data_IF_564099905009
#
_entry.id   IF_564099905009
#
_cell.length_a   1.000
_cell.length_b   1.000
_cell.length_c   1.000
_cell.angle_alpha   90.00
_cell.angle_beta   90.00
_cell.angle_gamma   90.00
#
_symmetry.space_group_name_H-M   'P 1'
#
loop_
_entity.id
_entity.type
_entity.pdbx_description
1 polymer ?
#
# COMPACT_ATOMS: atom_id res chain seq x y z
N UNK A 1 -22.36 8.40 -7.67
CA UNK A 1 -22.17 9.55 -7.42
C UNK A 1 -20.37 10.55 -7.22
N UNK A 2 -20.14 11.30 -7.39
CA UNK A 2 -18.82 12.01 -7.75
C UNK A 2 -17.80 11.91 -6.67
N UNK A 3 -17.24 12.35 -6.28
CA UNK A 3 -16.18 12.25 -5.05
C UNK A 3 -16.91 13.84 -4.08
N UNK A 4 -17.29 14.67 -4.94
CA UNK A 4 -17.59 15.89 -4.23
C UNK A 4 -18.87 15.71 -3.35
N UNK A 5 -20.08 14.98 -3.82
CA UNK A 5 -20.71 14.36 -2.97
C UNK A 5 -20.60 13.54 -1.55
N UNK A 6 -18.83 13.13 -1.76
CA UNK A 6 -18.56 12.35 -0.19
C UNK A 6 -17.92 13.45 0.14
N UNK A 7 -18.21 15.06 0.22
CA UNK A 7 -17.38 15.96 0.91
C UNK A 7 -15.80 15.94 0.53
N UNK A 8 -15.36 15.25 -0.58
CA UNK A 8 -13.86 14.94 -0.01
C UNK A 8 -13.04 16.33 -0.53
N UNK A 9 -12.23 16.44 0.52
CA UNK A 9 -10.44 17.45 0.52
C UNK A 9 -9.51 16.79 0.91
N UNK A 10 -8.43 16.57 -0.04
CA UNK A 10 -7.24 16.06 -0.42
C UNK A 10 -6.63 16.32 -1.31
N UNK A 11 -5.24 16.51 -1.24
CA UNK A 11 -4.37 16.30 -2.00
C UNK A 11 -3.53 15.32 -1.77
N UNK A 12 -3.30 14.13 -2.63
CA UNK A 12 -2.57 13.09 -2.23
C UNK A 12 -1.50 12.83 -3.52
N UNK A 13 -0.18 12.92 -2.84
CA UNK A 13 1.11 12.94 -3.73
C UNK A 13 1.41 11.70 -4.12
N UNK A 14 2.22 11.72 -5.24
CA UNK A 14 2.54 10.25 -6.48
C UNK A 14 3.89 9.74 -5.14
N UNK A 15 3.61 8.68 -4.60
CA UNK A 15 5.04 8.17 -4.11
C UNK A 15 5.34 6.56 -4.48
N UNK A 16 6.26 6.19 -4.80
CA UNK A 16 7.01 5.35 -5.09
C UNK A 16 8.39 4.68 -4.48
N UNK A 17 8.91 5.65 -2.89
CA UNK A 17 10.32 5.34 -2.83
C UNK A 17 10.01 4.66 -1.64
N UNK A 18 8.46 3.95 -1.26
CA UNK A 18 8.27 3.17 0.02
C UNK A 18 8.93 1.74 0.30
N UNK A 19 9.18 1.01 1.15
CA UNK A 19 9.63 -0.55 1.15
C UNK A 19 9.02 -0.79 2.30
N UNK A 20 8.75 -2.14 2.41
CA UNK A 20 7.85 -3.08 3.17
C UNK A 20 8.80 -4.26 3.81
N UNK A 21 9.33 -4.45 4.91
CA UNK A 21 9.97 -5.64 5.23
C UNK A 21 8.87 -6.17 6.39
N UNK A 22 8.92 -7.86 6.52
CA UNK A 22 8.16 -8.83 7.52
C UNK A 22 9.22 -9.46 7.95
N UNK A 23 8.99 -9.45 9.29
CA UNK A 23 10.14 -10.74 10.11
C UNK A 23 8.94 -11.68 11.09
N UNK A 24 9.21 -12.68 10.68
CA UNK A 24 8.37 -13.42 12.37
C UNK A 24 9.34 -14.44 13.00
N UNK A 25 9.67 -14.42 13.97
CA UNK A 25 10.81 -15.01 14.85
C UNK A 25 10.03 -16.52 15.15
N UNK A 26 11.00 -17.33 15.86
CA UNK A 26 10.69 -18.79 16.18
C UNK A 26 10.41 -18.65 17.22
N UNK A 27 10.12 -17.71 18.25
CA UNK A 27 9.54 -17.34 19.35
C UNK A 27 8.17 -17.11 19.18
N UNK A 28 7.62 -16.65 17.77
CA UNK A 28 6.31 -16.29 17.87
C UNK A 28 6.43 -14.38 17.62
N UNK A 29 7.83 -13.71 18.07
CA UNK A 29 7.87 -12.80 17.40
C UNK A 29 7.54 -11.80 16.20
N UNK A 30 7.06 -10.98 15.65
CA UNK A 30 6.33 -10.90 14.58
C UNK A 30 6.85 -9.09 14.57
N UNK A 31 6.99 -8.60 13.07
CA UNK A 31 7.64 -7.31 13.09
C UNK A 31 7.27 -7.03 11.76
N UNK A 32 6.49 -6.15 11.28
CA UNK A 32 5.89 -4.84 10.26
C UNK A 32 6.89 -4.07 10.16
N UNK A 33 7.60 -3.52 9.36
CA UNK A 33 8.08 -2.82 9.24
C UNK A 33 8.11 -1.59 7.29
N UNK A 34 7.13 -0.88 7.42
CA UNK A 34 7.13 0.36 6.48
C UNK A 34 8.31 1.64 6.21
N UNK A 35 9.40 1.49 5.71
CA UNK A 35 9.94 2.59 5.68
C UNK A 35 10.00 2.83 4.47
N UNK A 36 10.02 5.34 4.40
CA UNK A 36 10.69 5.79 3.29
C UNK A 36 10.76 6.71 3.25
N UNK A 37 11.94 7.04 2.04
CA UNK A 37 12.03 8.51 1.30
C UNK A 37 11.04 9.18 0.82
N UNK A 38 9.78 8.96 0.95
CA UNK A 38 8.77 9.30 -0.22
C UNK A 38 9.08 8.90 -1.41
N UNK A 39 9.05 9.72 -2.47
CA UNK A 39 9.50 9.54 -4.21
C UNK A 39 10.74 8.86 -4.01
N UNK A 40 10.95 8.21 -5.27
CA UNK A 40 12.09 7.44 -5.44
C UNK A 40 13.71 8.82 -5.72
N UNK A 41 14.34 8.03 -4.65
CA UNK A 41 15.79 9.20 -4.51
C UNK A 41 15.29 10.08 -3.28
N UNK A 42 14.18 9.98 -2.89
CA UNK A 42 13.34 11.08 -1.64
C UNK A 42 13.85 12.62 -2.53
N UNK A 43 14.74 14.05 -1.75
CA UNK A 43 14.24 15.31 -2.60
C UNK A 43 15.53 15.12 -3.71
N UNK A 44 16.11 14.53 -3.82
CA UNK A 44 17.26 13.72 -4.54
C UNK A 44 18.80 14.52 -4.36
N UNK A 45 18.80 14.59 -3.38
CA UNK A 45 19.87 15.05 -2.45
C UNK A 45 20.75 13.73 -1.50
N UNK A 46 21.93 14.08 -2.16
CA UNK A 46 22.58 12.52 -1.01
C UNK A 46 23.59 13.58 -0.36
N UNK A 47 23.79 13.33 0.90
CA UNK A 47 25.09 13.66 2.16
C UNK A 47 26.37 13.47 1.34
N UNK A 48 26.96 14.34 0.61
CA UNK A 48 28.39 14.24 0.16
C UNK A 48 29.56 13.20 1.43
N UNK A 49 29.44 13.80 2.56
CA UNK A 49 29.96 13.07 2.94
C UNK A 49 29.50 11.89 4.36
N UNK A 50 28.59 11.62 4.43
CA UNK A 50 27.86 10.00 5.02
C UNK A 50 27.02 9.69 3.67
N UNK A 51 26.79 9.82 2.89
CA UNK A 51 26.23 9.21 1.14
C UNK A 51 24.80 8.92 1.63
N UNK A 52 23.85 9.28 2.82
CA UNK A 52 23.10 9.20 2.95
C UNK A 52 21.67 9.92 2.13
N UNK A 53 20.93 9.27 1.73
CA UNK A 53 19.93 10.24 0.78
C UNK A 53 18.58 10.92 1.48
N UNK A 54 18.32 12.02 1.47
CA UNK A 54 17.67 12.46 2.20
C UNK A 54 16.29 12.48 1.85
N UNK A 55 15.13 12.32 2.23
CA UNK A 55 13.80 12.29 2.31
C UNK A 55 13.27 13.67 1.05
N UNK A 56 12.08 13.68 0.61
CA UNK A 56 11.09 14.63 0.84
C UNK A 56 9.76 14.18 1.24
N UNK A 57 9.88 13.92 2.07
CA UNK A 57 8.28 13.48 3.11
C UNK A 57 7.08 15.14 3.59
N UNK A 58 8.16 16.03 3.52
CA UNK A 58 7.70 17.31 3.16
C UNK A 58 6.29 17.43 2.18
N UNK A 59 6.24 16.41 0.77
CA UNK A 59 5.67 16.97 -0.01
C UNK A 59 4.23 15.87 0.17
N UNK A 60 4.16 14.99 1.55
CA UNK A 60 2.83 14.19 2.09
C UNK A 60 2.01 15.29 2.69
N UNK A 61 2.54 16.76 3.03
CA UNK A 61 1.69 17.65 3.61
C UNK A 61 0.52 18.16 2.72
N UNK A 62 -0.33 18.77 3.04
CA UNK A 62 -1.30 19.48 1.52
C UNK A 62 -0.55 20.66 2.01
N UNK A 63 -0.54 21.38 1.39
CA UNK A 63 -0.44 22.71 0.61
C UNK A 63 -1.50 23.82 0.37
N UNK A 64 -1.88 24.48 1.30
CA UNK A 64 -2.88 25.59 1.48
C UNK A 64 -2.91 26.65 0.16
N UNK A 65 -4.07 26.57 -0.50
CA UNK A 65 -4.74 27.12 -1.47
C UNK A 65 -3.87 26.66 -3.23
N UNK A 66 -3.62 25.11 -2.51
CA UNK A 66 -3.00 24.27 -3.95
C UNK A 66 -4.17 23.34 -4.04
N UNK A 67 -5.20 23.66 -5.34
CA UNK A 67 -5.72 22.55 -5.80
C UNK A 67 -4.95 21.67 -7.22
N UNK A 68 -5.27 20.21 -7.11
CA UNK A 68 -4.73 19.67 -7.84
C UNK A 68 -5.22 20.21 -9.35
N UNK A 69 -4.65 18.77 -10.04
CA UNK A 69 -5.02 19.27 -11.52
C UNK A 69 -6.68 18.39 -11.42
N UNK A 70 -6.69 17.74 -10.72
CA UNK A 70 -8.40 17.67 -10.91
C UNK A 70 -9.44 18.16 -9.91
N UNK A 71 -8.94 19.88 -9.45
CA UNK A 71 -10.01 20.31 -8.72
C UNK A 71 -9.99 19.74 -7.59
N UNK A 72 -9.74 19.24 -6.86
CA UNK A 72 -9.34 18.72 -5.69
C UNK A 72 -8.83 20.00 -4.41
N UNK A 73 -9.32 20.44 -3.89
CA UNK A 73 -8.86 21.17 -2.98
C UNK A 73 -7.69 20.28 -1.27
N UNK A 74 -6.57 21.02 -0.85
CA UNK A 74 -6.20 20.55 -0.17
C UNK A 74 -6.52 20.63 1.59
N UNK A 75 -6.55 19.16 1.89
CA UNK A 75 -6.60 18.67 3.13
C UNK A 75 -6.46 19.71 4.26
N UNK A 76 -7.49 20.83 5.04
CA UNK A 76 -6.63 21.59 5.86
C UNK A 76 -5.90 20.75 7.25
N UNK A 77 -6.76 19.79 7.66
CA UNK A 77 -6.14 18.86 8.76
C UNK A 77 -4.57 18.13 9.03
N UNK A 78 -4.12 18.28 7.33
CA UNK A 78 -2.74 17.60 6.42
C UNK A 78 -2.11 18.95 6.57
N UNK A 79 -2.54 20.13 6.77
CA UNK A 79 -1.24 21.13 6.78
C UNK A 79 -0.06 21.61 7.34
N UNK A 80 1.17 21.72 6.74
CA UNK A 80 2.20 22.15 7.57
C UNK A 80 2.33 22.64 8.44
N UNK A 81 3.06 22.44 9.90
CA UNK A 81 3.10 23.05 10.72
C UNK A 81 4.66 22.75 11.97
N UNK A 82 5.13 23.33 12.57
CA UNK A 82 6.55 22.66 13.08
C UNK A 82 6.13 21.74 14.29
N UNK A 83 6.82 20.75 13.95
CA UNK A 83 6.79 19.02 14.86
C UNK A 83 5.98 18.73 14.11
N UNK A 84 5.25 19.07 13.38
CA UNK A 84 3.31 18.14 13.10
C UNK A 84 4.37 17.16 12.06
N UNK A 85 3.82 15.96 12.18
CA UNK A 85 3.93 14.61 11.43
C UNK A 85 2.95 14.50 10.07
N UNK A 86 3.45 14.43 8.72
CA UNK A 86 2.61 14.60 7.59
C UNK A 86 1.80 13.22 7.60
N UNK A 87 0.66 13.46 7.12
CA UNK A 87 -0.21 11.90 6.86
C UNK A 87 0.38 10.73 6.17
N UNK A 88 0.48 9.59 6.27
CA UNK A 88 0.89 8.72 5.60
C UNK A 88 0.27 7.73 4.80
N UNK A 89 0.00 6.53 4.13
CA UNK A 89 -0.67 5.32 3.32
C UNK A 89 0.17 4.23 4.08
N UNK A 90 0.92 4.70 4.80
CA UNK A 90 1.56 2.99 5.37
C UNK A 90 0.97 2.66 6.18
N UNK A 91 0.70 1.16 6.20
CA UNK A 91 -0.17 0.30 6.90
C UNK A 91 0.54 -1.02 7.10
N UNK A 92 1.74 -0.90 7.94
CA UNK A 92 2.38 -2.17 8.38
C UNK A 92 1.26 -2.74 9.58
N UNK A 93 1.15 -4.41 9.09
CA UNK A 93 0.27 -4.97 9.73
C UNK A 93 0.66 -6.38 10.39
N UNK A 94 0.10 -6.82 11.54
CA UNK A 94 0.08 -7.78 12.57
C UNK A 94 -1.34 -8.62 11.91
N UNK A 95 -1.63 -9.66 12.08
CA UNK A 95 -2.74 -10.31 12.33
C UNK A 95 -2.47 -11.24 12.86
N UNK A 96 -3.37 -11.36 13.79
CA UNK A 96 -3.48 -12.37 15.39
C UNK A 96 -4.78 -12.80 15.41
N UNK A 97 -4.85 -14.51 15.81
CA UNK A 97 -5.80 -15.15 16.14
C UNK A 97 -6.32 -15.01 17.30
N UNK A 98 -7.29 -15.12 17.95
CA UNK A 98 -8.15 -15.24 19.27
C UNK A 98 -6.83 -15.98 20.18
N UNK A 99 -6.02 -16.55 19.96
CA UNK A 99 -5.08 -16.89 21.16
C UNK A 99 -3.93 -16.08 20.80
N UNK A 100 -3.84 -15.44 20.21
CA UNK A 100 -3.14 -14.25 20.20
C UNK A 100 -1.61 -15.05 19.06
N UNK A 101 -1.75 -15.75 18.23
CA UNK A 101 -0.54 -16.40 17.42
C UNK A 101 -0.73 -15.64 16.21
N UNK A 102 0.20 -15.39 16.18
CA UNK A 102 0.42 -14.21 14.41
C UNK A 102 0.32 -15.39 13.50
N UNK A 103 -1.25 -14.74 12.62
CA UNK A 103 -1.43 -15.47 11.64
C UNK A 103 -0.92 -14.78 9.84
N UNK A 104 -0.42 -13.33 9.89
CA UNK A 104 0.17 -12.55 8.91
C UNK A 104 0.36 -11.72 9.45
N UNK A 105 1.74 -11.42 8.72
CA UNK A 105 2.48 -10.28 8.75
C UNK A 105 2.97 -9.90 7.41
N UNK A 106 2.10 -8.49 7.46
CA UNK A 106 2.58 -7.96 5.99
C UNK A 106 2.30 -6.32 5.69
N UNK A 107 2.66 -5.59 4.47
CA UNK A 107 2.43 -4.24 4.03
C UNK A 107 2.53 -4.22 2.90
N UNK A 108 2.56 -2.49 2.96
CA UNK A 108 2.73 -2.22 0.65
C UNK A 108 3.70 -1.61 0.85
N UNK A 109 4.18 -0.99 -0.23
CA UNK A 109 4.81 -0.09 -1.02
C UNK A 109 3.88 0.53 -2.20
N UNK A 110 4.14 1.77 -2.16
CA UNK A 110 3.67 2.32 -3.61
C UNK A 110 2.46 3.74 -3.15
N UNK A 111 2.72 4.27 -2.80
CA UNK A 111 2.05 5.76 -2.07
C UNK A 111 0.38 5.39 -1.48
N UNK A 112 -0.25 6.24 -2.29
CA UNK A 112 -2.00 5.78 -1.86
C UNK A 112 -2.29 4.31 -2.00
N UNK A 113 -1.77 3.44 -2.56
CA UNK A 113 -1.89 1.95 -3.15
C UNK A 113 -1.79 1.45 -2.17
N UNK A 114 -1.18 1.38 -1.17
CA UNK A 114 -0.01 0.60 0.39
C UNK A 114 -1.82 0.53 1.10
N UNK A 115 -2.41 1.12 1.65
CA UNK A 115 -3.56 0.85 1.80
C UNK A 115 -4.62 0.15 1.16
N UNK A 116 -5.03 -0.09 0.19
CA UNK A 116 -5.47 -1.06 -0.71
C UNK A 116 -4.71 -2.47 -0.82
N UNK A 117 -3.72 -2.56 -1.07
CA UNK A 117 -3.21 -3.54 -1.59
C UNK A 117 -3.01 -4.31 -0.31
N UNK A 118 -2.79 -3.70 1.22
CA UNK A 118 -2.83 -4.11 2.20
C UNK A 118 -3.82 -5.17 2.45
N UNK A 119 -4.91 -4.19 2.79
CA UNK A 119 -6.63 -4.59 3.03
C UNK A 119 -6.31 -5.85 1.82
N UNK A 120 -6.26 -6.02 0.51
CA UNK A 120 -6.88 -6.47 -0.59
C UNK A 120 -5.98 -8.45 0.13
N UNK A 121 -4.87 -8.03 -0.27
CA UNK A 121 -4.13 -9.39 0.54
C UNK A 121 -4.88 -9.99 2.14
N UNK A 122 -5.07 -8.82 2.95
CA UNK A 122 -5.68 -9.61 4.32
C UNK A 122 -6.80 -10.55 3.56
N UNK A 123 -7.80 -9.85 3.11
CA UNK A 123 -8.80 -10.57 2.37
C UNK A 123 -8.60 -11.62 1.96
N UNK A 124 -7.89 -12.16 1.37
CA UNK A 124 -7.58 -12.89 -0.11
C UNK A 124 -6.65 -14.20 1.14
N UNK A 125 -6.04 -13.84 1.83
CA UNK A 125 -5.43 -15.00 2.81
C UNK A 125 -6.38 -15.51 4.03
N UNK A 126 -6.91 -14.31 4.57
CA UNK A 126 -7.68 -14.72 6.07
C UNK A 126 -9.40 -14.74 5.16
N UNK A 127 -10.05 -14.17 4.73
CA UNK A 127 -11.47 -14.31 4.34
C UNK A 127 -11.22 -14.90 3.25
N UNK A 128 -10.40 -15.05 1.77
CA UNK A 128 -11.06 -15.95 0.74
C UNK A 128 -10.28 -17.26 1.11
N UNK A 129 -9.09 -17.32 2.20
CA UNK A 129 -8.54 -18.14 2.57
C UNK A 129 -7.36 -19.07 1.82
N UNK A 130 -6.85 -18.08 0.76
CA UNK A 130 -6.00 -18.61 -0.21
C UNK A 130 -4.67 -18.72 0.47
N UNK A 131 -3.90 -19.56 0.24
CA UNK A 131 -2.25 -19.47 0.07
C UNK A 131 -2.18 -18.14 -0.13
N UNK A 132 -0.33 -18.20 0.48
CA UNK A 132 0.06 -16.63 0.35
C UNK A 132 0.75 -16.43 -0.97
N UNK A 133 0.89 -17.27 -1.91
CA UNK A 133 1.33 -17.32 -2.55
C UNK A 133 0.71 -17.09 -4.05
N UNK A 134 -0.55 -17.67 -4.15
CA UNK A 134 -1.52 -17.22 -4.43
C UNK A 134 -2.63 -16.01 -4.31
N UNK A 135 -2.17 -15.34 -3.12
CA UNK A 135 -2.90 -14.48 -2.56
C UNK A 135 -1.73 -12.99 -3.27
N UNK A 136 -0.49 -13.26 -2.70
CA UNK A 136 0.27 -12.32 -3.02
C UNK A 136 0.32 -12.20 -4.92
N UNK A 137 -0.09 -13.04 -5.84
CA UNK A 137 0.17 -13.19 -6.70
C UNK A 137 -0.91 -12.71 -8.24
N UNK A 138 -1.70 -12.84 -6.88
CA UNK A 138 -3.70 -11.93 -7.30
C UNK A 138 -3.83 -11.14 -7.99
N UNK A 139 -4.40 -10.07 -9.25
CA UNK A 139 -4.81 -9.15 -9.34
C UNK A 139 -5.33 -8.01 -8.90
N UNK A 140 -5.12 -7.04 -8.35
CA UNK A 140 -5.08 -5.61 -7.27
C UNK A 140 -6.07 -4.79 -7.75
N UNK A 141 -6.86 -4.04 -7.42
CA UNK A 141 -7.82 -2.94 -7.54
C UNK A 141 -8.05 -1.78 -6.61
N UNK A 142 -7.82 -0.68 -6.98
CA UNK A 142 -7.66 0.73 -6.43
C UNK A 142 -8.38 2.04 -6.68
N UNK A 143 -9.47 1.80 -5.22
CA UNK A 143 -10.07 3.72 -5.80
C UNK A 143 -9.25 4.39 -4.12
N UNK A 144 -9.46 5.71 -4.80
CA UNK A 144 -9.51 6.55 -3.83
C UNK A 144 -10.10 7.82 -3.64
N UNK A 145 -11.11 7.42 -4.32
CA UNK A 145 -12.27 8.83 -4.18
C UNK A 145 -12.33 10.03 -5.20
N UNK A 146 -11.08 10.39 -5.02
CA UNK A 146 -10.43 11.47 -6.42
C UNK A 146 -9.18 11.13 -6.50
N UNK A 147 -9.03 10.76 -8.12
CA UNK A 147 -9.52 11.16 -8.99
C UNK A 147 -10.64 10.26 -9.32
N UNK A 148 -11.81 10.25 -9.08
CA UNK A 148 -13.14 8.96 -9.81
C UNK A 148 -12.88 8.10 -10.90
N UNK A 149 -11.72 7.54 -10.23
CA UNK A 149 -11.10 6.39 -11.18
C UNK A 149 -11.04 5.38 -10.76
N UNK A 150 -11.05 4.23 -11.05
CA UNK A 150 -11.24 2.52 -10.73
C UNK A 150 -9.75 2.08 -11.28
N UNK A 151 -8.39 2.06 -10.51
CA UNK A 151 -7.31 1.41 -11.34
C UNK A 151 -7.54 -0.15 -11.31
N UNK A 152 -7.53 -1.19 -12.52
CA UNK A 152 -7.49 -2.30 -12.10
C UNK A 152 -6.69 -2.89 -13.09
N UNK A 153 -5.70 -3.99 -12.51
CA UNK A 153 -5.00 -4.65 -12.88
C UNK A 153 -5.48 -5.50 -14.27
N UNK A 154 -4.43 -5.33 -15.13
CA UNK A 154 -4.99 -6.17 -16.51
C UNK A 154 -4.95 -7.78 -16.59
N UNK A 155 -4.46 -8.36 -15.37
CA UNK A 155 -4.75 -9.35 -15.21
C UNK A 155 -5.80 -9.71 -14.21
N UNK A 156 -6.80 -9.11 -14.05
CA UNK A 156 -8.42 -9.74 -13.74
C UNK A 156 -9.07 -10.16 -14.75
N UNK A 157 -9.87 -10.99 -14.36
CA UNK A 157 -11.16 -11.42 -15.95
C UNK A 157 -12.20 -10.70 -16.55
N UNK A 158 -12.32 -10.63 -18.06
CA UNK A 158 -12.65 -9.30 -18.51
C UNK A 158 -14.65 -9.99 -18.14
N UNK A 159 -14.94 -10.61 -17.24
CA UNK A 159 -16.41 -10.55 -16.76
C UNK A 159 -16.32 -9.65 -15.33
N UNK A 160 -15.09 -9.94 -14.54
CA UNK A 160 -15.29 -9.10 -13.66
C UNK A 160 -15.13 -7.41 -13.96
N UNK A 161 -14.13 -6.86 -14.73
CA UNK A 161 -14.16 -5.52 -15.58
C UNK A 161 -15.23 -4.86 -16.18
N UNK A 162 -15.87 -5.77 -16.93
CA UNK A 162 -17.03 -5.79 -17.34
C UNK A 162 -18.17 -5.45 -16.12
N UNK A 163 -18.18 -6.23 -15.42
CA UNK A 163 -19.07 -6.22 -14.32
C UNK A 163 -19.13 -5.13 -13.25
N UNK A 164 -17.78 -4.20 -13.41
CA UNK A 164 -17.84 -2.93 -12.95
C UNK A 164 -17.98 -1.89 -13.56
N UNK A 165 -17.64 -1.82 -14.98
CA UNK A 165 -18.49 -0.89 -15.56
C UNK A 165 -19.87 -0.66 -16.12
N UNK A 166 -20.55 -1.85 -15.65
CA UNK A 166 -21.74 -1.95 -15.72
C UNK A 166 -22.53 -1.25 -14.52
N UNK A 167 -21.90 -0.91 -13.62
CA UNK A 167 -22.11 -0.21 -12.16
C UNK A 167 -21.71 1.37 -12.02
N UNK A 168 -21.05 1.36 -13.40
CA UNK A 168 -20.77 3.08 -13.34
C UNK A 168 -19.34 3.08 -13.10
N UNK A 169 -18.65 2.12 -12.71
CA UNK A 169 -16.68 2.54 -12.20
C UNK A 169 -16.69 3.23 -13.62
N UNK A 170 -15.65 3.80 -13.47
CA UNK A 170 -14.66 4.37 -14.36
C UNK A 170 -13.32 3.64 -14.33
N UNK A 171 -13.32 2.41 -14.85
CA UNK A 171 -12.35 1.50 -15.21
C UNK A 171 -11.04 1.95 -16.06
N UNK A 172 -10.00 1.94 -15.30
CA UNK A 172 -8.53 2.32 -16.23
C UNK A 172 -7.73 1.03 -15.81
N UNK A 173 -7.40 0.73 -17.06
CA UNK A 173 -6.58 -0.57 -16.37
C UNK A 173 -5.17 0.06 -16.31
N UNK A 174 -4.49 -0.74 -15.59
CA UNK A 174 -3.03 -0.62 -15.31
C UNK A 174 -1.89 -2.04 -15.51
N UNK A 175 -0.59 -1.68 -15.05
CA UNK A 175 0.43 -2.66 -15.14
C UNK A 175 0.19 -2.94 -13.97
N UNK A 176 0.36 -2.25 -12.90
CA UNK A 176 0.66 -2.49 -11.41
C UNK A 176 -0.62 -1.68 -10.72
N UNK A 177 -0.17 -2.27 -9.14
CA UNK A 177 -0.97 -1.47 -8.05
C UNK A 177 -0.05 -1.97 -6.89
N UNK A 178 0.79 -0.82 -6.43
CA UNK A 178 1.74 -1.25 -5.19
C UNK A 178 2.34 -2.74 -5.65
N UNK A 179 3.32 -2.86 -4.19
CA UNK A 179 3.98 -4.01 -4.10
C UNK A 179 3.92 -4.51 -2.44
N UNK A 180 4.08 -5.48 -2.08
CA UNK A 180 3.51 -6.00 -0.90
C UNK A 180 4.93 -7.05 -0.58
N UNK A 181 4.98 -6.71 0.68
CA UNK A 181 5.66 -8.32 1.26
C UNK A 181 5.00 -9.19 2.60
N UNK A 182 5.34 -10.36 2.53
CA UNK A 182 4.26 -10.64 3.42
C UNK A 182 4.82 -11.87 4.36
N UNK A 183 4.51 -12.70 5.81
CA UNK A 183 5.02 -13.88 5.98
C UNK A 183 3.55 -14.41 6.54
N UNK A 184 2.92 -15.56 6.45
CA UNK A 184 1.95 -16.12 6.88
C UNK A 184 2.13 -17.59 7.88
N UNK A 185 1.60 -17.79 9.06
CA UNK A 185 1.08 -19.52 9.23
C UNK A 185 -0.15 -19.58 8.66
N UNK A 186 -0.02 -20.45 7.56
CA UNK A 186 -1.18 -21.31 6.87
C UNK A 186 -1.84 -21.80 7.87
N UNK A 187 -3.16 -22.67 7.24
CA UNK A 187 -3.48 -23.28 8.42
C UNK A 187 -2.95 -24.87 8.48
N UNK A 188 -2.32 -25.11 7.93
CA UNK A 188 -1.39 -26.45 8.40
C UNK A 188 -0.40 -25.72 9.35
N UNK A 189 0.23 -24.74 9.92
CA UNK A 189 0.97 -24.42 10.47
C UNK A 189 2.02 -24.18 10.02
N UNK A 190 2.37 -24.61 8.49
CA UNK A 190 3.24 -23.74 8.05
C UNK A 190 3.66 -22.46 7.74
N UNK A 191 4.67 -21.97 7.50
CA UNK A 191 5.17 -20.70 7.25
C UNK A 191 5.81 -20.69 6.46
N UNK A 192 4.48 -19.50 5.43
CA UNK A 192 5.09 -19.04 4.14
C UNK A 192 5.92 -17.94 4.14
N UNK A 193 6.47 -17.87 3.18
CA UNK A 193 7.29 -16.16 2.99
C UNK A 193 6.59 -15.64 1.66
N UNK A 194 6.61 -14.34 1.04
CA UNK A 194 6.30 -14.06 -0.28
C UNK A 194 6.33 -12.64 -0.44
N UNK A 195 7.08 -12.33 -1.42
CA UNK A 195 6.78 -10.99 -1.81
C UNK A 195 6.66 -11.11 -3.28
N UNK A 196 6.39 -9.61 -3.48
CA UNK A 196 5.38 -8.99 -4.65
C UNK A 196 6.08 -9.53 -5.87
N UNK A 197 6.06 -9.87 -7.00
CA UNK A 197 7.10 -10.27 -8.51
C UNK A 197 7.19 -8.91 -9.41
N UNK A 198 6.31 -7.90 -9.06
CA UNK A 198 6.27 -6.50 -9.73
C UNK A 198 7.61 -5.53 -9.30
N UNK A 199 7.82 -5.83 -8.44
CA UNK A 199 9.57 -5.74 -7.50
C UNK A 199 10.70 -6.71 -7.10
N UNK A 200 11.64 -6.35 -7.56
CA UNK A 200 12.54 -7.05 -6.40
C UNK A 200 12.72 -7.70 -5.57
N UNK A 201 12.78 -8.40 -5.15
CA UNK A 201 12.63 -9.16 -3.99
C UNK A 201 13.40 -10.37 -3.28
N UNK A 202 13.26 -10.82 -2.11
CA UNK A 202 13.74 -11.70 -1.70
C UNK A 202 12.90 -12.52 -0.54
N UNK A 203 12.85 -13.68 -0.33
CA UNK A 203 12.57 -14.33 1.37
C UNK A 203 13.37 -14.99 1.44
N UNK A 204 13.84 -15.57 2.64
CA UNK A 204 14.03 -16.94 3.12
C UNK A 204 13.44 -17.61 4.87
N UNK A 205 13.45 -18.73 5.02
CA UNK A 205 12.71 -19.28 6.39
C UNK A 205 14.16 -19.63 6.88
N UNK A 206 14.66 -19.12 7.52
CA UNK A 206 15.69 -20.18 8.31
C UNK A 206 15.11 -21.05 9.41
N UNK A 207 15.19 -22.88 9.27
CA UNK A 207 14.72 -24.03 9.99
C UNK A 207 15.40 -23.74 11.78
#
# INVERSE_FOLDING_TARGET
HDFAHYGAEFVQPDDHGTAHVSVLAPNGDAVALTATVNTYFGCKRRSPSTGMILNNIMDDFATPGVINSFGVPASPVNFVAPGKRPLSSMTPTIVVDANGDVRLVLGAAGGTRITTSTVLLILRAIFFGQDLDTAMNAPRLHHQLAPETLDVERAFADEVVQGLMERDHQVRLVSGIGTATAIARERDDSITAAFDPKRGGSWEIIP
#
